data_IF_212450846108
#
_entry.id   IF_212450846108
#
_cell.length_a   1.000
_cell.length_b   1.000
_cell.length_c   1.000
_cell.angle_alpha   90.00
_cell.angle_beta   90.00
_cell.angle_gamma   90.00
#
_symmetry.space_group_name_H-M   'P 1'
#
loop_
_entity.id
_entity.type
_entity.pdbx_description
1 polymer ?
#
# COMPACT_ATOMS: atom_id res chain seq x y z
N UNK A 1 56.74 -41.49 35.23
CA UNK A 1 57.43 -39.81 35.10
C UNK A 1 56.55 -39.09 34.20
N UNK A 2 55.65 -37.92 34.85
CA UNK A 2 55.10 -37.23 33.89
C UNK A 2 55.91 -35.87 33.74
N UNK A 3 56.11 -35.17 32.66
CA UNK A 3 56.93 -34.18 32.20
C UNK A 3 56.03 -33.28 32.53
N UNK A 4 56.54 -31.95 33.19
CA UNK A 4 56.05 -30.74 33.50
C UNK A 4 55.66 -29.86 32.13
N UNK A 5 54.52 -29.75 31.21
CA UNK A 5 54.36 -28.55 30.36
C UNK A 5 53.84 -27.12 31.19
N UNK A 6 54.91 -26.47 30.96
CA UNK A 6 55.53 -25.34 31.41
C UNK A 6 54.25 -24.02 31.05
N UNK A 7 53.63 -23.56 31.92
CA UNK A 7 52.34 -22.57 31.88
C UNK A 7 52.46 -21.49 30.88
N UNK A 8 53.79 -21.19 30.54
CA UNK A 8 54.05 -20.22 29.08
C UNK A 8 53.80 -21.12 27.91
N UNK A 9 53.67 -21.88 28.02
CA UNK A 9 52.91 -23.19 26.87
C UNK A 9 51.36 -22.49 26.45
N UNK A 10 50.63 -22.82 27.47
CA UNK A 10 49.07 -22.90 27.09
C UNK A 10 48.87 -21.29 26.89
N UNK A 11 49.60 -20.59 27.76
CA UNK A 11 48.73 -19.15 27.20
C UNK A 11 49.47 -18.65 26.14
N UNK A 12 50.75 -19.01 25.52
CA UNK A 12 50.97 -18.81 24.08
C UNK A 12 50.00 -19.70 23.17
N UNK A 13 49.52 -20.47 23.64
CA UNK A 13 48.09 -21.57 22.19
C UNK A 13 47.18 -20.99 22.45
N UNK A 14 46.41 -20.30 23.81
CA UNK A 14 45.59 -19.75 23.86
C UNK A 14 45.52 -18.30 23.20
N UNK A 15 46.53 -17.83 23.41
CA UNK A 15 46.53 -16.25 22.64
C UNK A 15 46.87 -16.55 20.91
N UNK A 16 47.20 -17.41 20.34
CA UNK A 16 47.54 -18.10 19.45
C UNK A 16 45.54 -18.19 18.85
N UNK A 17 45.06 -19.06 19.71
CA UNK A 17 43.47 -19.10 19.43
C UNK A 17 42.30 -18.24 19.17
N UNK A 18 42.44 -17.31 20.40
CA UNK A 18 41.76 -15.57 20.15
C UNK A 18 42.00 -15.05 18.76
N UNK A 19 43.02 -15.42 18.08
CA UNK A 19 43.32 -14.33 16.94
C UNK A 19 42.60 -15.25 15.81
N UNK A 20 42.37 -16.82 16.06
CA UNK A 20 41.84 -17.86 15.20
C UNK A 20 40.13 -17.66 15.13
N UNK A 21 39.83 -16.97 15.79
CA UNK A 21 37.77 -16.72 15.95
C UNK A 21 37.95 -15.87 15.11
N UNK A 22 38.50 -15.29 14.83
CA UNK A 22 38.62 -13.47 13.68
C UNK A 22 38.56 -14.01 12.19
N UNK A 23 38.80 -15.34 11.53
CA UNK A 23 39.42 -15.59 10.63
C UNK A 23 38.55 -17.02 10.33
N UNK A 24 37.16 -16.91 10.04
CA UNK A 24 36.09 -17.91 9.24
C UNK A 24 36.34 -19.45 8.99
N UNK A 25 37.36 -19.87 9.53
CA UNK A 25 37.52 -21.29 8.90
C UNK A 25 37.74 -22.55 9.99
N UNK A 26 35.77 -22.75 9.77
CA UNK A 26 35.09 -24.01 10.55
C UNK A 26 35.75 -25.14 10.58
N UNK A 27 36.77 -25.47 9.55
CA UNK A 27 37.67 -27.18 9.33
C UNK A 27 38.64 -27.20 10.45
N UNK A 28 39.13 -26.03 10.92
CA UNK A 28 40.43 -25.93 11.44
C UNK A 28 39.64 -25.94 13.02
N UNK A 29 38.38 -25.35 13.84
CA UNK A 29 37.65 -25.89 14.75
C UNK A 29 37.18 -26.84 14.93
N UNK A 30 36.92 -27.43 13.90
CA UNK A 30 36.34 -29.22 14.08
C UNK A 30 37.13 -30.08 14.30
N UNK A 31 38.78 -29.82 13.77
CA UNK A 31 39.72 -30.73 13.90
C UNK A 31 40.49 -31.11 15.31
N UNK A 32 40.12 -29.97 15.86
CA UNK A 32 40.45 -29.47 17.41
C UNK A 32 39.36 -30.06 18.51
N UNK A 33 38.19 -29.66 18.15
CA UNK A 33 37.38 -30.43 19.17
C UNK A 33 37.14 -31.84 19.05
N UNK A 34 38.15 -32.67 18.45
CA UNK A 34 38.37 -33.89 18.96
C UNK A 34 39.21 -34.28 19.68
N UNK A 35 39.97 -33.69 20.02
CA UNK A 35 40.95 -33.61 20.90
C UNK A 35 40.38 -32.88 23.00
N UNK A 36 39.17 -31.95 22.85
CA UNK A 36 38.81 -31.98 24.15
C UNK A 36 38.39 -33.38 24.94
N UNK A 37 38.99 -33.45 25.98
CA UNK A 37 38.15 -34.73 26.85
C UNK A 37 36.62 -34.37 27.52
N UNK A 38 35.86 -35.14 27.73
CA UNK A 38 34.01 -34.63 27.66
C UNK A 38 33.93 -33.81 29.03
N UNK A 39 35.45 -33.86 29.80
CA UNK A 39 35.11 -33.28 31.24
C UNK A 39 34.91 -31.84 31.42
N UNK A 40 35.56 -31.14 30.06
CA UNK A 40 35.76 -29.88 30.08
C UNK A 40 35.08 -29.23 29.24
N UNK A 41 34.54 -29.75 28.22
CA UNK A 41 32.62 -29.39 27.34
C UNK A 41 32.09 -29.38 28.43
N UNK A 42 31.42 -29.97 29.15
CA UNK A 42 30.92 -29.79 30.79
C UNK A 42 31.29 -28.50 31.30
N UNK A 43 32.37 -27.97 31.78
CA UNK A 43 32.72 -26.83 32.38
C UNK A 43 31.97 -26.03 31.75
N UNK A 44 32.25 -25.89 30.42
CA UNK A 44 31.94 -25.07 29.61
C UNK A 44 30.75 -24.30 29.15
N UNK A 45 29.56 -25.97 29.52
CA UNK A 45 28.29 -25.37 29.79
C UNK A 45 27.77 -24.95 30.16
N UNK A 46 28.19 -25.27 31.89
CA UNK A 46 27.92 -24.64 32.47
C UNK A 46 27.96 -23.55 32.94
N UNK A 47 29.09 -23.22 32.42
CA UNK A 47 29.79 -21.73 32.88
C UNK A 47 28.66 -20.80 31.58
N UNK A 48 28.59 -21.16 30.66
CA UNK A 48 27.75 -20.49 29.77
C UNK A 48 26.31 -20.73 30.22
N UNK A 49 26.01 -21.30 30.63
CA UNK A 49 24.35 -21.27 31.61
C UNK A 49 24.12 -20.44 32.46
N UNK A 50 25.30 -20.17 33.26
CA UNK A 50 25.28 -19.02 34.56
C UNK A 50 25.19 -17.62 34.11
N UNK A 51 26.50 -17.92 32.89
CA UNK A 51 26.48 -16.23 32.38
C UNK A 51 25.30 -16.23 32.13
N UNK A 52 24.68 -16.84 30.85
CA UNK A 52 23.28 -16.49 30.23
C UNK A 52 22.21 -16.07 31.16
N UNK A 53 21.90 -16.93 32.74
CA UNK A 53 21.38 -16.56 34.13
C UNK A 53 21.42 -14.99 34.23
N UNK A 54 22.71 -14.94 34.75
CA UNK A 54 23.50 -13.48 34.84
C UNK A 54 23.12 -12.20 34.26
N UNK A 55 23.27 -12.69 32.49
CA UNK A 55 22.76 -11.65 31.92
C UNK A 55 21.01 -11.58 31.57
N UNK A 56 20.62 -12.30 31.87
CA UNK A 56 19.27 -12.33 31.40
C UNK A 56 18.73 -11.61 33.28
N UNK A 57 18.99 -12.05 34.33
CA UNK A 57 18.66 -11.05 35.89
C UNK A 57 19.21 -9.58 35.54
N UNK A 58 20.60 -9.48 34.68
CA UNK A 58 21.10 -7.93 34.55
C UNK A 58 20.15 -7.33 33.57
N UNK A 59 19.06 -7.94 32.41
CA UNK A 59 18.36 -7.48 31.99
C UNK A 59 17.05 -7.07 32.64
N UNK A 60 16.51 -8.06 33.28
CA UNK A 60 15.01 -8.11 33.74
C UNK A 60 14.99 -6.82 35.09
N UNK A 61 16.41 -6.75 35.89
CA UNK A 61 16.34 -5.81 37.00
C UNK A 61 16.30 -4.28 36.15
N UNK A 62 16.62 -4.42 35.40
CA UNK A 62 16.61 -2.50 34.47
C UNK A 62 15.68 -2.51 33.81
N UNK A 63 14.09 -3.36 33.83
CA UNK A 63 13.39 -3.33 32.88
C UNK A 63 12.22 -3.60 33.54
N UNK A 64 11.74 -3.47 35.04
CA UNK A 64 10.71 -3.37 35.57
C UNK A 64 10.10 -2.10 36.33
N UNK A 65 9.37 -1.13 36.13
CA UNK A 65 8.83 -0.07 36.35
C UNK A 65 8.66 0.98 35.86
N UNK A 66 8.69 1.31 34.69
CA UNK A 66 8.69 2.77 33.96
C UNK A 66 7.61 2.37 32.78
N UNK A 67 5.86 2.92 33.04
CA UNK A 67 5.15 2.48 32.32
C UNK A 67 5.69 3.44 30.58
N UNK A 68 5.31 3.21 29.70
CA UNK A 68 5.35 4.21 28.13
C UNK A 68 5.47 5.60 28.81
N UNK A 69 4.49 6.12 29.73
CA UNK A 69 4.68 7.58 29.89
C UNK A 69 5.98 8.26 30.61
N UNK A 70 6.14 6.98 31.55
CA UNK A 70 7.32 7.38 32.47
C UNK A 70 9.08 7.56 31.56
N UNK A 71 8.96 6.72 30.69
CA UNK A 71 9.90 6.97 29.67
C UNK A 71 10.20 8.25 28.61
N UNK A 72 8.72 8.54 28.38
CA UNK A 72 8.43 10.15 27.49
C UNK A 72 8.77 10.98 28.64
N UNK A 73 8.62 11.11 29.55
CA UNK A 73 8.86 12.30 30.79
C UNK A 73 10.22 12.14 31.12
N UNK A 74 11.25 10.66 31.26
CA UNK A 74 12.94 10.95 31.16
C UNK A 74 13.08 11.23 30.46
N UNK A 75 12.96 10.80 28.81
CA UNK A 75 13.26 11.23 27.29
C UNK A 75 12.64 13.20 27.00
N UNK A 76 11.61 13.18 27.50
CA UNK A 76 10.84 14.84 27.23
C UNK A 76 11.70 16.29 27.33
N UNK A 77 13.20 15.69 26.88
CA UNK A 77 13.81 17.09 27.50
C UNK A 77 14.24 17.94 25.75
N UNK A 78 13.86 16.84 25.17
CA UNK A 78 14.14 17.16 23.53
C UNK A 78 12.76 17.65 22.54
N UNK A 79 11.78 18.55 23.26
CA UNK A 79 10.34 18.22 22.47
C UNK A 79 10.91 19.14 21.01
N UNK A 80 12.29 19.24 20.38
CA UNK A 80 12.43 19.60 19.95
C UNK A 80 12.15 19.03 18.35
N UNK A 81 12.66 17.60 18.69
CA UNK A 81 12.20 16.77 17.14
C UNK A 81 11.52 16.66 17.43
N UNK A 82 10.45 16.36 18.07
CA UNK A 82 9.33 16.16 18.09
C UNK A 82 8.21 17.27 17.23
N UNK A 83 8.74 17.96 17.37
CA UNK A 83 7.86 19.29 16.97
C UNK A 83 8.39 19.19 15.64
N UNK A 84 9.42 19.08 15.44
CA UNK A 84 10.03 19.16 13.49
C UNK A 84 9.44 17.89 13.14
N UNK A 85 9.67 16.69 13.71
CA UNK A 85 8.40 15.48 13.12
C UNK A 85 7.27 15.96 12.85
N UNK A 86 6.40 16.36 13.84
CA UNK A 86 5.00 16.65 13.46
C UNK A 86 4.87 17.49 12.19
N UNK A 87 5.91 18.65 12.09
CA UNK A 87 5.76 19.98 11.57
C UNK A 87 5.63 19.39 10.12
N UNK A 88 7.10 18.20 9.77
CA UNK A 88 7.57 17.61 8.87
C UNK A 88 6.15 16.98 8.23
N UNK A 89 5.69 16.02 8.84
CA UNK A 89 4.14 15.28 8.57
C UNK A 89 2.90 16.12 8.29
N UNK A 90 2.63 17.65 9.46
CA UNK A 90 2.02 18.06 8.70
C UNK A 90 2.25 18.99 7.37
N UNK A 91 3.11 19.65 7.18
CA UNK A 91 3.45 20.09 5.94
C UNK A 91 3.20 19.03 5.15
N UNK A 92 4.23 18.08 4.82
CA UNK A 92 4.26 16.86 3.98
C UNK A 92 2.20 16.41 3.70
N UNK A 93 1.74 16.22 4.74
CA UNK A 93 0.33 15.73 4.52
C UNK A 93 -0.53 16.78 4.29
N UNK A 94 -0.30 18.32 4.35
CA UNK A 94 -1.28 19.17 3.47
C UNK A 94 -0.52 19.33 1.77
N UNK A 95 0.57 19.34 1.42
CA UNK A 95 0.89 19.14 0.30
C UNK A 95 0.11 18.03 -0.94
N UNK A 96 0.75 16.79 0.34
CA UNK A 96 -0.13 15.66 -0.42
C UNK A 96 -1.67 15.99 -0.54
N UNK A 97 -2.49 16.34 0.08
CA UNK A 97 -3.51 16.46 0.23
C UNK A 97 -4.33 17.73 -0.67
N UNK A 98 -3.24 18.56 -1.01
CA UNK A 98 -3.53 19.47 -1.87
C UNK A 98 -3.31 19.38 -3.03
N UNK A 99 -2.78 18.35 -3.57
CA UNK A 99 -1.84 17.80 -4.76
C UNK A 99 -2.67 16.96 -5.41
N UNK A 100 -3.41 15.81 -3.96
CA UNK A 100 -4.47 14.95 -4.46
C UNK A 100 -5.90 15.67 -4.51
N UNK A 101 -6.41 16.11 -3.76
CA UNK A 101 -7.42 17.11 -4.14
C UNK A 101 -7.59 17.97 -5.15
N UNK A 102 -6.58 18.78 -5.98
CA UNK A 102 -6.42 19.09 -7.34
C UNK A 102 -6.67 18.13 -8.43
N UNK A 103 -5.66 17.49 -8.38
CA UNK A 103 -5.43 15.95 -9.18
C UNK A 103 -6.56 15.27 -9.59
N UNK A 104 -6.94 14.63 -8.30
CA UNK A 104 -8.33 14.35 -8.26
C UNK A 104 -9.67 14.59 -7.86
N UNK A 105 -9.57 15.64 -8.24
CA UNK A 105 -11.04 16.95 -7.35
C UNK A 105 -11.90 15.81 -8.48
N UNK A 106 -12.16 15.72 -9.52
CA UNK A 106 -13.49 15.35 -10.45
C UNK A 106 -13.01 14.27 -12.07
N UNK A 107 -11.97 14.53 -12.41
CA UNK A 107 -10.32 14.30 -13.43
C UNK A 107 -10.59 12.95 -13.95
N UNK A 108 -10.68 11.94 -12.77
CA UNK A 108 -10.37 10.73 -12.99
C UNK A 108 -11.31 9.79 -13.43
N UNK A 109 -11.19 9.36 -14.92
CA UNK A 109 -12.43 8.27 -15.62
C UNK A 109 -12.70 7.38 -14.90
N UNK A 110 -12.45 7.01 -14.28
CA UNK A 110 -12.78 5.42 -13.26
C UNK A 110 -13.65 6.35 -12.12
N UNK A 111 -13.65 7.43 -11.71
CA UNK A 111 -14.32 7.82 -10.73
C UNK A 111 -15.65 8.05 -11.02
N UNK A 112 -15.56 8.95 -12.31
CA UNK A 112 -16.82 9.09 -13.55
C UNK A 112 -17.64 7.79 -13.74
N UNK A 113 -16.89 7.44 -14.31
CA UNK A 113 -17.73 6.03 -14.31
C UNK A 113 -17.99 5.13 -13.47
N UNK A 114 -17.72 5.25 -11.83
CA UNK A 114 -18.19 4.96 -10.79
C UNK A 114 -19.51 4.79 -10.65
N UNK A 115 -19.41 6.73 -10.59
CA UNK A 115 -20.57 7.48 -10.28
C UNK A 115 -21.94 7.13 -11.47
N UNK A 116 -21.18 7.06 -12.74
CA UNK A 116 -22.42 6.81 -13.88
C UNK A 116 -22.93 5.50 -13.75
N UNK A 117 -22.04 4.45 -13.62
CA UNK A 117 -22.54 3.29 -13.46
C UNK A 117 -23.66 2.73 -12.08
N UNK A 118 -23.42 3.95 -10.85
CA UNK A 118 -24.27 4.10 -9.95
C UNK A 118 -25.64 4.43 -10.11
N UNK A 119 -25.71 5.86 -11.02
CA UNK A 119 -26.70 6.15 -11.85
C UNK A 119 -27.68 5.64 -12.50
N UNK A 120 -26.67 5.18 -13.01
CA UNK A 120 -27.40 4.23 -14.21
C UNK A 120 -28.07 3.02 -13.49
N UNK A 121 -27.83 2.17 -12.80
CA UNK A 121 -28.12 0.76 -12.07
C UNK A 121 -29.66 1.49 -10.99
N UNK A 122 -29.21 2.85 -11.18
CA UNK A 122 -30.84 3.09 -10.12
C UNK A 122 -32.08 3.23 -11.24
N UNK A 123 -31.70 3.59 -12.36
CA UNK A 123 -32.77 4.06 -13.31
C UNK A 123 -33.58 2.43 -13.35
N UNK A 124 -35.26 2.92 -12.61
CA UNK A 124 -35.78 1.74 -13.37
C UNK A 124 -36.03 1.09 -14.68
N UNK A 125 -36.32 1.97 -15.69
CA UNK A 125 -36.31 1.98 -17.25
C UNK A 125 -34.35 0.72 -17.80
N UNK A 126 -33.58 1.52 -17.30
CA UNK A 126 -32.27 0.66 -17.50
C UNK A 126 -32.74 -0.96 -16.77
N UNK A 127 -33.24 -0.78 -15.50
CA UNK A 127 -33.63 -2.08 -15.02
C UNK A 127 -34.05 -2.81 -15.54
N UNK A 128 -35.49 -2.33 -16.67
CA UNK A 128 -36.35 -3.30 -17.04
C UNK A 128 -35.60 -4.31 -18.44
N UNK A 129 -35.23 -3.02 -18.62
CA UNK A 129 -34.31 -3.85 -20.51
C UNK A 129 -33.63 -4.30 -19.87
N UNK A 130 -32.79 -4.29 -19.02
CA UNK A 130 -30.97 -5.10 -19.41
C UNK A 130 -31.53 -6.44 -18.48
N UNK A 131 -32.23 -6.13 -17.54
CA UNK A 131 -32.43 -7.66 -15.99
C UNK A 131 -31.44 -7.58 -15.26
N UNK A 132 -31.82 -8.09 -14.16
CA UNK A 132 -30.93 -8.04 -13.09
C UNK A 132 -30.29 -9.42 -12.98
N UNK A 133 -29.59 -9.65 -12.39
CA UNK A 133 -27.76 -8.68 -12.34
C UNK A 133 -27.59 -7.63 -13.43
N UNK A 134 -27.01 -6.47 -13.30
CA UNK A 134 -26.30 -5.64 -14.17
C UNK A 134 -24.97 -5.80 -13.73
N UNK A 135 -24.21 -6.10 -14.66
CA UNK A 135 -22.47 -5.86 -14.56
C UNK A 135 -21.82 -4.62 -15.67
N UNK A 136 -21.11 -4.12 -14.70
CA UNK A 136 -20.15 -3.29 -16.05
C UNK A 136 -18.88 -3.73 -16.43
N UNK A 137 -18.35 -3.03 -17.21
CA UNK A 137 -17.26 -3.58 -18.19
C UNK A 137 -16.30 -2.27 -19.09
N UNK A 138 -15.22 -2.23 -18.82
CA UNK A 138 -14.82 -1.25 -19.77
C UNK A 138 -14.65 -1.84 -21.12
N UNK A 139 -13.31 -1.19 -21.69
CA UNK A 139 -13.83 -1.67 -23.35
C UNK A 139 -12.78 -2.44 -23.75
N UNK A 140 -12.88 -3.75 -24.34
CA UNK A 140 -12.55 -4.93 -24.67
C UNK A 140 -10.48 -4.08 -25.79
N UNK A 141 -9.70 -4.43 -24.66
CA UNK A 141 -8.52 -4.14 -25.86
C UNK A 141 -8.42 -5.52 -26.86
N UNK A 142 -7.70 -5.18 -28.24
CA UNK A 142 -7.45 -5.71 -29.15
C UNK A 142 -6.82 -7.36 -28.33
N UNK A 143 -6.38 -7.76 -27.05
CA UNK A 143 -6.03 -8.80 -26.17
C UNK A 143 -6.99 -9.50 -25.36
N UNK A 144 -8.35 -8.76 -25.28
CA UNK A 144 -9.36 -9.79 -24.50
C UNK A 144 -9.71 -8.63 -23.15
N UNK A 145 -8.65 -8.28 -22.93
CA UNK A 145 -8.45 -7.78 -21.71
C UNK A 145 -9.78 -6.45 -21.23
N UNK A 146 -9.99 -6.41 -20.47
CA UNK A 146 -11.64 -5.28 -20.11
C UNK A 146 -11.44 -4.38 -18.63
N UNK A 147 -9.83 -4.02 -18.81
CA UNK A 147 -9.57 -3.06 -17.57
C UNK A 147 -9.42 -1.36 -17.73
N UNK A 148 -10.10 -1.14 -19.19
CA UNK A 148 -9.75 0.24 -19.35
C UNK A 148 -11.05 0.44 -19.86
N UNK A 149 -11.50 1.74 -19.15
CA UNK A 149 -12.96 2.82 -19.62
C UNK A 149 -12.14 3.44 -21.14
N UNK A 150 -12.75 3.99 -21.99
CA UNK A 150 -12.49 4.56 -22.80
C UNK A 150 -12.94 6.00 -22.35
N UNK A 151 -12.20 6.52 -22.30
CA UNK A 151 -12.27 8.28 -22.21
C UNK A 151 -11.71 9.43 -23.22
N UNK A 152 -11.85 10.80 -23.34
CA UNK A 152 -11.66 11.29 -24.06
C UNK A 152 -11.27 12.85 -23.25
N UNK A 153 -10.69 13.84 -23.62
CA UNK A 153 -11.06 14.83 -23.27
C UNK A 153 -10.98 16.53 -24.87
N UNK A 154 -12.10 17.11 -24.30
CA UNK A 154 -12.23 17.86 -25.62
C UNK A 154 -12.68 19.30 -25.11
N UNK A 155 -12.97 20.05 -26.08
CA UNK A 155 -12.70 21.40 -25.83
C UNK A 155 -14.07 22.24 -26.64
N UNK A 156 -15.14 22.67 -26.36
CA UNK A 156 -16.11 23.04 -26.92
C UNK A 156 -16.78 24.20 -26.43
N UNK A 157 -16.56 25.57 -27.32
CA UNK A 157 -16.84 26.60 -26.52
C UNK A 157 -15.95 27.53 -25.72
N UNK A 158 -14.58 27.14 -25.23
CA UNK A 158 -14.00 27.03 -24.21
C UNK A 158 -14.27 26.90 -23.03
N UNK A 159 -15.08 25.71 -23.31
CA UNK A 159 -15.68 24.59 -21.98
C UNK A 159 -14.57 22.88 -22.34
N UNK A 160 -14.00 22.84 -21.36
CA UNK A 160 -14.01 21.29 -21.27
C UNK A 160 -14.93 20.55 -21.07
N UNK A 161 -14.79 19.60 -21.81
CA UNK A 161 -15.74 17.89 -21.58
C UNK A 161 -14.42 17.16 -21.18
N UNK A 162 -15.15 16.15 -20.60
CA UNK A 162 -14.71 14.92 -20.45
C UNK A 162 -15.98 13.62 -20.85
N UNK A 163 -15.53 13.15 -22.07
CA UNK A 163 -16.17 11.58 -22.39
C UNK A 163 -15.52 10.20 -21.65
N UNK A 164 -17.08 9.64 -21.23
CA UNK A 164 -16.52 8.32 -20.97
C UNK A 164 -18.01 7.24 -21.31
N UNK A 165 -16.93 6.72 -21.65
CA UNK A 165 -17.73 5.04 -22.64
C UNK A 165 -17.33 3.46 -22.24
N UNK A 166 -18.69 3.21 -21.85
CA UNK A 166 -17.84 1.96 -21.01
C UNK A 166 -19.26 0.70 -21.43
N UNK A 167 -19.56 -0.14 -21.11
CA UNK A 167 -20.45 -1.03 -21.43
C UNK A 167 -21.15 -2.41 -20.27
N UNK A 168 -22.69 -2.31 -20.28
CA UNK A 168 -22.98 -3.00 -19.23
C UNK A 168 -23.72 -3.87 -19.65
N UNK A 169 -24.10 -5.14 -18.94
CA UNK A 169 -24.73 -6.55 -19.23
C UNK A 169 -25.74 -6.37 -17.99
N UNK A 170 -26.74 -7.16 -18.66
CA UNK A 170 -27.75 -7.60 -17.60
C UNK A 170 -27.98 -9.26 -18.32
N UNK A 171 -29.13 -9.59 -17.65
CA UNK A 171 -29.85 -11.41 -17.82
C UNK A 171 -29.70 -11.03 -19.44
N UNK A 172 -30.70 -10.39 -19.37
CA UNK A 172 -31.47 -10.49 -20.94
C UNK A 172 -31.23 -9.39 -21.57
N UNK A 173 -30.20 -8.33 -22.01
CA UNK A 173 -29.61 -7.27 -23.13
C UNK A 173 -28.27 -6.99 -22.69
N UNK A 174 -27.72 -6.47 -23.63
CA UNK A 174 -26.56 -5.54 -23.37
C UNK A 174 -26.61 -4.14 -23.20
N UNK A 175 -25.99 -3.11 -23.29
CA UNK A 175 -25.64 -1.77 -23.28
C UNK A 175 -24.43 -1.00 -23.07
N UNK A 176 -24.34 -0.13 -24.00
CA UNK A 176 -23.33 0.97 -23.87
C UNK A 176 -23.72 2.14 -23.11
N UNK A 177 -22.78 2.63 -22.29
CA UNK A 177 -23.27 3.77 -21.69
C UNK A 177 -22.14 5.10 -22.21
N UNK A 178 -22.82 6.17 -22.33
CA UNK A 178 -22.09 7.22 -23.14
C UNK A 178 -22.41 8.15 -22.17
N UNK A 179 -20.98 8.95 -21.93
CA UNK A 179 -21.07 9.72 -20.77
C UNK A 179 -20.00 11.14 -20.81
N UNK A 180 -21.15 12.27 -20.77
CA UNK A 180 -20.15 13.38 -21.09
C UNK A 180 -20.34 14.48 -20.26
N UNK A 181 -19.35 14.60 -19.85
CA UNK A 181 -19.28 15.67 -18.34
C UNK A 181 -18.44 17.14 -18.90
N UNK A 182 -19.37 18.14 -18.58
CA UNK A 182 -18.54 19.56 -18.50
C UNK A 182 -18.13 20.32 -17.85
N UNK A 183 -16.94 20.77 -17.58
CA UNK A 183 -16.25 21.31 -16.39
C UNK A 183 -16.93 22.33 -16.06
N UNK A 184 -17.61 22.57 -15.16
CA UNK A 184 -18.60 23.71 -14.72
C UNK A 184 -17.48 25.48 -14.33
N UNK A 185 -17.90 26.14 -13.22
CA UNK A 185 -16.97 27.41 -13.11
C UNK A 185 -16.21 26.97 -12.03
N UNK A 186 -16.45 26.14 -11.19
CA UNK A 186 -16.40 25.68 -9.69
C UNK A 186 -15.23 24.50 -9.63
N UNK A 187 -14.79 24.42 -11.07
CA UNK A 187 -13.55 23.32 -11.53
C UNK A 187 -14.20 21.91 -11.23
N UNK A 188 -15.34 21.92 -11.24
CA UNK A 188 -16.06 20.60 -11.00
C UNK A 188 -16.61 20.32 -12.31
N UNK A 189 -16.77 19.21 -12.37
CA UNK A 189 -17.11 18.22 -13.67
C UNK A 189 -18.35 18.03 -13.19
N UNK A 190 -19.88 18.37 -14.19
CA UNK A 190 -21.01 18.24 -13.93
C UNK A 190 -21.62 17.60 -15.32
N UNK A 191 -22.37 16.60 -14.87
CA UNK A 191 -22.99 15.82 -16.09
C UNK A 191 -23.65 16.55 -16.85
N UNK A 192 -22.89 16.56 -18.69
CA UNK A 192 -23.97 17.21 -19.96
C UNK A 192 -24.70 16.34 -20.16
N UNK A 193 -24.48 14.97 -20.16
CA UNK A 193 -25.08 13.88 -20.91
C UNK A 193 -25.09 12.36 -19.71
N UNK A 194 -26.23 12.36 -19.92
CA UNK A 194 -25.98 10.27 -19.53
C UNK A 194 -26.88 9.15 -19.95
N UNK A 195 -26.36 8.55 -21.52
CA UNK A 195 -27.27 8.10 -22.23
C UNK A 195 -26.91 6.45 -21.94
N UNK A 196 -28.21 5.83 -22.07
CA UNK A 196 -27.33 4.18 -22.31
C UNK A 196 -28.13 3.84 -23.50
N UNK A 197 -27.15 3.35 -24.52
CA UNK A 197 -28.03 2.80 -25.65
C UNK A 197 -28.06 1.12 -25.79
N UNK A 198 -29.22 0.67 -26.27
CA UNK A 198 -29.14 -0.81 -26.46
C UNK A 198 -28.22 -1.36 -27.31
N UNK A 199 -27.24 -2.83 -26.64
CA UNK A 199 -26.59 -3.04 -28.53
C UNK A 199 -27.96 -4.26 -29.12
N UNK A 200 -28.52 -4.37 -28.35
CA UNK A 200 -29.08 -5.81 -29.14
C UNK A 200 -30.61 -4.93 -29.77
N UNK A 201 -31.05 -5.67 -30.98
CA UNK A 201 -32.41 -5.40 -31.06
C UNK A 201 -33.87 -5.30 -30.94
N UNK A 202 -34.72 -4.23 -30.61
CA UNK A 202 -34.51 -3.27 -31.02
C UNK A 202 -33.86 -2.57 -30.24
N UNK A 203 -32.86 -1.70 -30.93
CA UNK A 203 -31.89 -0.52 -31.25
C UNK A 203 -32.92 0.72 -29.82
N UNK A 204 -32.59 0.90 -28.59
CA UNK A 204 -33.44 1.57 -27.80
C UNK A 204 -31.96 2.70 -27.05
N UNK A 205 -32.84 4.18 -27.01
CA UNK A 205 -31.87 4.83 -26.22
C UNK A 205 -32.44 5.10 -25.30
N UNK A 206 -32.24 5.18 -23.74
CA UNK A 206 -32.66 5.49 -22.79
C UNK A 206 -31.58 6.76 -22.33
N UNK A 207 -31.99 8.07 -22.36
CA UNK A 207 -31.63 9.87 -21.33
C UNK A 207 -31.89 9.34 -19.91
N UNK A 208 -30.72 9.05 -19.38
CA UNK A 208 -31.04 8.56 -18.08
C UNK A 208 -30.80 10.23 -17.40
N UNK A 209 -29.61 11.63 -18.20
CA UNK A 209 -29.65 12.08 -17.67
C UNK A 209 -29.81 13.41 -18.87
N UNK A 210 -30.27 14.18 -19.33
CA UNK A 210 -29.93 15.17 -20.47
C UNK A 210 -29.91 16.60 -19.79
N UNK A 211 -28.86 17.48 -19.68
CA UNK A 211 -28.51 18.32 -19.40
C UNK A 211 -28.56 19.50 -20.47
N UNK A 212 -28.65 19.43 -21.83
CA UNK A 212 -28.03 19.82 -23.08
C UNK A 212 -29.37 20.97 -23.52
N UNK A 213 -30.31 20.95 -23.18
CA UNK A 213 -31.16 22.13 -23.25
C UNK A 213 -31.87 22.71 -21.93
N UNK A 214 -30.82 22.78 -20.92
CA UNK A 214 -30.59 23.85 -20.22
C UNK A 214 -29.79 25.13 -20.45
N UNK A 215 -28.60 25.02 -21.54
CA UNK A 215 -28.26 25.86 -21.97
C UNK A 215 -28.19 26.24 -23.46
N UNK A 216 -29.22 25.58 -24.18
CA UNK A 216 -29.64 26.23 -25.60
C UNK A 216 -30.40 26.78 -25.76
N UNK A 217 -30.68 28.14 -24.87
CA UNK A 217 -31.66 28.90 -24.33
C UNK A 217 -31.48 30.40 -24.44
N UNK A 218 -30.18 30.89 -25.70
CA UNK A 218 -30.19 32.08 -25.93
C UNK A 218 -30.40 32.16 -27.42
#
# INVERSE_FOLDING_TARGET
MMASLNTRSIVRAVRHFSNLKENNNLLQLKRLAVFMDDKDVRMYSNRSKEESKAIQKSHEKKEVGMSFGEKVKESGKTGSYLFIILGGIAVTGYMIYFVFSELFSSESPNVIYDKAFKEVIQDYRVQDMLGEPIKAHGETTSRGRRRHVKHGKYEENGEEHLVVKFHIVGTRRRATVHVDMKKGPNNKYDYHLLAVELKDYPRETILVIDNRSAISGI
#
